data_IF_589885114942
#
_entry.id   IF_589885114942
#
_cell.length_a   1.000
_cell.length_b   1.000
_cell.length_c   1.000
_cell.angle_alpha   90.00
_cell.angle_beta   90.00
_cell.angle_gamma   90.00
#
_symmetry.space_group_name_H-M   'P 1'
#
loop_
_entity.id
_entity.type
_entity.pdbx_description
1 polymer ?
#
# COMPACT_ATOMS: atom_id res chain seq x y z
N UNK A 1 6.84 0.40 24.40
CA UNK A 1 7.41 0.96 22.99
C UNK A 1 6.29 0.47 22.23
N UNK A 2 5.93 1.83 21.98
CA UNK A 2 4.65 1.61 20.16
C UNK A 2 5.79 1.38 19.28
N UNK A 3 5.36 0.27 18.47
CA UNK A 3 6.61 0.15 17.00
C UNK A 3 5.79 0.86 16.33
N UNK A 4 6.76 0.47 15.05
CA UNK A 4 6.81 1.54 14.00
C UNK A 4 5.13 1.76 13.39
N UNK A 5 4.65 2.65 12.69
CA UNK A 5 3.25 3.05 12.25
C UNK A 5 3.33 2.30 10.80
N UNK A 6 2.19 1.43 10.91
CA UNK A 6 2.43 0.48 9.98
C UNK A 6 0.79 1.22 9.26
N UNK A 7 1.50 0.86 7.23
CA UNK A 7 0.28 1.53 6.52
C UNK A 7 -0.34 0.11 5.61
N UNK A 8 -1.42 -0.13 5.65
CA UNK A 8 -1.74 -1.24 5.19
C UNK A 8 -1.99 -1.30 3.64
N UNK A 9 -1.48 -2.22 2.88
CA UNK A 9 -1.65 -1.57 1.91
C UNK A 9 -2.26 -3.26 0.62
N UNK A 10 -3.35 -3.18 0.35
CA UNK A 10 -3.94 -3.98 -0.54
C UNK A 10 -3.12 -4.59 -1.74
N UNK A 11 -2.94 -6.31 -1.62
CA UNK A 11 -2.16 -6.93 -2.79
C UNK A 11 -3.63 -7.06 -3.44
N UNK A 12 -3.18 -7.61 -5.10
CA UNK A 12 -4.51 -7.88 -5.64
C UNK A 12 -3.77 -9.26 -5.64
N UNK A 13 -4.98 -9.88 -6.42
CA UNK A 13 -4.48 -11.39 -7.17
C UNK A 13 -3.63 -11.15 -8.24
N UNK A 14 -2.60 -12.52 -8.26
CA UNK A 14 -1.85 -12.48 -8.94
C UNK A 14 -1.31 -14.13 -9.19
N UNK A 15 -2.32 -14.93 -10.13
CA UNK A 15 -1.96 -16.56 -9.91
C UNK A 15 -0.20 -16.29 -10.15
N UNK A 16 0.94 -15.81 -11.51
CA UNK A 16 1.88 -16.02 -11.19
C UNK A 16 2.58 -16.05 -10.35
N UNK A 17 1.94 -15.48 -8.94
CA UNK A 17 2.98 -14.97 -7.56
C UNK A 17 2.03 -14.97 -6.30
N UNK A 18 1.21 -16.25 -5.95
CA UNK A 18 0.02 -15.99 -5.13
C UNK A 18 0.70 -15.70 -3.90
N UNK A 19 1.63 -15.90 -3.02
CA UNK A 19 2.08 -15.80 -2.13
C UNK A 19 3.15 -14.06 -1.76
N UNK A 20 3.35 -13.34 -2.68
CA UNK A 20 4.09 -12.44 -2.32
C UNK A 20 3.43 -11.27 -3.76
N UNK A 21 3.93 -10.11 -3.06
CA UNK A 21 3.43 -9.12 -3.62
C UNK A 21 4.21 -8.19 -5.01
N UNK A 22 4.15 -7.84 -6.14
CA UNK A 22 4.71 -7.81 -7.08
C UNK A 22 4.74 -5.54 -6.91
N UNK A 23 5.78 -5.65 -7.93
CA UNK A 23 5.40 -4.11 -7.68
C UNK A 23 4.30 -3.44 -8.48
N UNK A 24 3.95 -4.18 -8.89
CA UNK A 24 2.48 -3.71 -9.97
C UNK A 24 1.53 -3.39 -8.79
N UNK A 25 1.77 -3.77 -7.43
CA UNK A 25 0.70 -3.65 -6.53
C UNK A 25 1.23 -2.33 -5.37
N UNK A 26 2.67 -1.68 -6.06
CA UNK A 26 3.03 -0.25 -5.72
C UNK A 26 3.39 0.26 -7.05
N UNK A 27 2.46 0.50 -7.91
CA UNK A 27 3.24 1.01 -9.08
C UNK A 27 1.49 1.77 -9.51
N UNK A 28 1.72 3.20 -8.94
CA UNK A 28 0.35 4.16 -9.52
C UNK A 28 -0.04 4.25 -11.10
N UNK A 29 1.71 4.21 -11.42
CA UNK A 29 0.99 4.66 -13.16
C UNK A 29 0.20 3.50 -13.71
N UNK A 30 0.31 2.51 -13.24
CA UNK A 30 -0.54 1.53 -13.57
C UNK A 30 -2.17 1.62 -13.27
N UNK A 31 -2.68 2.10 -12.20
CA UNK A 31 -3.75 2.47 -11.52
C UNK A 31 -4.12 3.56 -12.20
N UNK A 32 -3.76 4.51 -13.11
CA UNK A 32 -4.37 6.09 -13.28
C UNK A 32 -4.24 6.91 -12.26
N UNK A 33 -4.14 6.49 -11.23
CA UNK A 33 -4.37 7.35 -10.20
C UNK A 33 -2.26 7.65 -9.93
N UNK A 34 -1.94 8.95 -9.49
CA UNK A 34 -0.85 9.66 -9.47
C UNK A 34 -0.35 8.83 -7.91
N UNK A 35 -0.99 8.32 -6.96
CA UNK A 35 -0.97 7.94 -5.58
C UNK A 35 -1.13 6.38 -5.32
N UNK A 36 -0.50 6.11 -4.25
CA UNK A 36 -1.58 4.84 -4.10
C UNK A 36 -2.28 4.82 -2.65
N UNK A 37 -3.51 4.16 -2.58
CA UNK A 37 -3.94 4.19 -1.36
C UNK A 37 -3.64 3.13 -0.51
N UNK A 38 -3.96 3.47 1.42
CA UNK A 38 -3.20 2.77 1.93
C UNK A 38 -4.33 3.01 3.10
N UNK A 39 -3.84 2.49 4.13
CA UNK A 39 -5.18 2.62 5.51
C UNK A 39 -4.13 2.44 6.52
N UNK A 40 -4.14 3.58 7.73
CA UNK A 40 -3.51 4.11 8.42
C UNK A 40 -3.66 2.82 9.89
N UNK A 41 -2.91 1.89 10.22
CA UNK A 41 -2.97 0.93 11.12
C UNK A 41 -3.31 1.26 12.82
N UNK A 42 -3.23 2.25 13.08
CA UNK A 42 -3.85 2.90 14.20
C UNK A 42 -5.16 3.26 14.36
N UNK A 43 -6.17 3.40 13.12
CA UNK A 43 -7.44 3.87 13.32
C UNK A 43 -7.91 2.09 12.93
N UNK A 44 -7.35 1.14 11.61
CA UNK A 44 -8.03 0.04 11.43
C UNK A 44 -7.32 -1.18 11.62
N UNK A 45 -7.94 -2.28 11.63
CA UNK A 45 -7.43 -3.73 11.46
C UNK A 45 -6.98 -4.08 10.40
N UNK A 46 -6.00 -4.84 9.88
CA UNK A 46 -5.72 -4.98 8.66
C UNK A 46 -6.58 -5.76 8.16
N UNK A 47 -7.61 -6.68 8.74
CA UNK A 47 -9.14 -7.75 8.41
C UNK A 47 -10.04 -6.64 8.00
N UNK A 48 -10.51 -5.51 8.77
CA UNK A 48 -11.46 -4.58 8.63
C UNK A 48 -10.86 -3.89 7.03
N UNK A 49 -9.74 -3.43 6.56
CA UNK A 49 -9.40 -2.86 6.00
C UNK A 49 -9.14 -3.53 5.03
N UNK A 50 -9.08 -4.92 5.04
CA UNK A 50 -9.18 -5.47 3.64
C UNK A 50 -11.09 -5.52 3.31
N UNK A 51 -11.69 -6.08 4.40
CA UNK A 51 -12.95 -6.07 4.22
C UNK A 51 -13.50 -4.79 4.06
N UNK A 52 -13.55 -3.53 4.21
CA UNK A 52 -13.98 -2.38 3.36
C UNK A 52 -13.43 -2.44 1.85
N UNK A 53 -12.30 -2.26 1.56
CA UNK A 53 -11.58 -2.71 0.13
C UNK A 53 -12.26 -3.71 -0.72
N UNK A 54 -12.48 -4.64 0.06
CA UNK A 54 -13.13 -6.09 -1.42
C UNK A 54 -14.78 -5.38 -1.49
N UNK A 55 -15.02 -4.74 -0.32
CA UNK A 55 -17.00 -4.34 0.04
C UNK A 55 -17.32 -3.48 -0.77
N UNK A 56 -15.98 -2.40 -1.29
CA UNK A 56 -16.03 -1.69 -2.41
C UNK A 56 -16.38 -2.17 -3.68
N UNK A 57 -16.62 -3.65 -3.78
CA UNK A 57 -16.40 -4.18 -5.31
C UNK A 57 -15.00 -4.54 -6.20
N UNK A 58 -13.79 -4.17 -5.14
CA UNK A 58 -12.56 -4.57 -5.40
C UNK A 58 -11.81 -5.72 -4.97
N UNK A 59 -11.31 -6.38 -5.51
CA UNK A 59 -10.19 -7.73 -5.53
C UNK A 59 -8.79 -7.41 -4.58
N UNK A 60 -8.73 -8.16 -3.47
CA UNK A 60 -7.59 -8.20 -3.34
C UNK A 60 -7.22 -9.96 -2.55
N UNK A 61 -5.89 -10.11 -2.60
CA UNK A 61 -5.49 -11.47 -1.88
C UNK A 61 -5.45 -11.52 -0.68
N UNK A 62 -5.17 -10.11 0.20
CA UNK A 62 -4.97 -10.06 1.26
C UNK A 62 -4.14 -8.80 1.70
N UNK A 63 -3.48 -8.41 2.73
CA UNK A 63 -2.90 -6.79 3.20
C UNK A 63 -1.62 -7.53 3.57
N UNK A 64 -0.39 -6.82 3.30
CA UNK A 64 0.85 -6.22 3.75
C UNK A 64 1.02 -4.99 4.02
N UNK A 65 2.05 -4.34 4.35
CA UNK A 65 2.23 -3.12 5.33
C UNK A 65 3.06 -2.51 4.82
N UNK A 66 3.51 -1.39 5.22
CA UNK A 66 4.94 -0.70 4.92
C UNK A 66 4.64 0.50 6.14
N UNK A 67 6.15 1.10 6.18
CA UNK A 67 5.98 2.32 7.24
C UNK A 67 6.30 3.66 6.89
N UNK A 68 6.15 4.46 8.00
CA UNK A 68 6.20 6.50 7.04
C UNK A 68 8.12 6.66 6.74
N UNK A 69 9.00 5.53 7.94
CA UNK A 69 9.94 5.97 7.50
C UNK A 69 10.33 4.76 6.40
N UNK A 70 9.76 4.02 5.70
CA UNK A 70 10.21 3.23 4.50
C UNK A 70 9.64 4.24 3.10
N UNK A 71 8.57 4.72 3.30
CA UNK A 71 7.99 5.12 2.23
C UNK A 71 9.15 7.02 2.36
N UNK A 72 9.23 7.21 3.26
CA UNK A 72 10.41 8.61 3.54
C UNK A 72 11.57 8.37 3.18
N UNK A 73 12.58 7.13 3.35
CA UNK A 73 13.45 6.86 2.41
C UNK A 73 13.62 6.59 1.10
N UNK A 74 11.98 6.93 0.55
CA UNK A 74 12.21 6.44 -0.93
C UNK A 74 11.54 7.62 -1.52
N UNK A 75 11.93 9.22 -0.74
CA UNK A 75 10.98 10.20 -0.99
C UNK A 75 9.38 10.16 -1.05
N UNK A 76 8.79 9.27 -0.60
CA UNK A 76 7.40 9.41 -0.54
C UNK A 76 6.97 9.74 0.70
N UNK A 77 5.61 10.82 0.69
CA UNK A 77 5.08 11.33 1.86
C UNK A 77 3.61 9.90 2.05
N UNK A 78 3.25 9.67 3.39
CA UNK A 78 1.84 9.79 3.47
C UNK A 78 1.07 10.71 3.97
N UNK A 79 -0.03 10.72 3.59
CA UNK A 79 -1.31 11.56 4.04
C UNK A 79 -2.55 10.75 4.25
N UNK A 80 -2.95 11.54 5.59
CA UNK A 80 -4.38 11.01 5.94
C UNK A 80 -5.61 11.59 4.55
N UNK A 81 -6.33 10.83 4.15
CA UNK A 81 -7.42 11.21 2.61
C UNK A 81 -8.86 10.62 3.22
N UNK A 82 -9.29 10.50 4.64
CA UNK A 82 -10.48 9.97 4.97
C UNK A 82 -11.72 10.15 3.94
N UNK A 83 -12.16 8.85 3.99
CA UNK A 83 -13.29 8.73 3.17
C UNK A 83 -14.32 8.74 3.74
N UNK A 84 -15.85 9.07 3.26
CA UNK A 84 -16.57 9.26 4.08
C UNK A 84 -17.20 8.13 5.21
N UNK A 85 -16.48 6.63 4.76
CA UNK A 85 -17.02 5.83 5.06
C UNK A 85 -16.11 4.88 5.87
N UNK A 86 -14.25 5.48 5.73
CA UNK A 86 -13.25 5.20 6.34
C UNK A 86 -12.41 5.81 6.52
N UNK A 87 -12.38 6.33 7.96
CA UNK A 87 -11.02 8.01 8.74
C UNK A 87 -9.70 7.39 8.29
N UNK A 88 -9.43 5.66 8.31
CA UNK A 88 -8.31 5.44 8.27
C UNK A 88 -7.38 5.40 6.98
N UNK A 89 -8.11 5.81 5.32
CA UNK A 89 -7.71 5.84 4.45
C UNK A 89 -6.76 6.87 4.22
N UNK A 90 -5.90 6.37 3.81
CA UNK A 90 -4.57 7.14 3.40
C UNK A 90 -3.69 7.39 2.06
N UNK A 91 -3.56 8.07 1.11
CA UNK A 91 -2.82 8.51 0.45
C UNK A 91 -0.86 8.17 0.49
N UNK A 92 -0.35 7.22 0.04
CA UNK A 92 0.86 7.24 -0.38
C UNK A 92 1.74 8.27 -2.10
N UNK A 93 2.05 9.11 -1.87
CA UNK A 93 2.08 10.05 -2.51
C UNK A 93 3.53 10.20 -2.92
N UNK A 94 3.31 10.39 -4.43
CA UNK A 94 4.79 10.04 -5.49
C UNK A 94 5.04 11.26 -6.12
N UNK A 95 4.61 12.97 -5.32
CA UNK A 95 4.61 13.75 -5.85
C UNK A 95 6.60 14.09 -5.93
N UNK A 96 7.28 14.19 -5.48
CA UNK A 96 8.81 14.32 -5.60
C UNK A 96 9.25 13.11 -6.22
N UNK A 97 8.99 12.23 -6.74
CA UNK A 97 9.18 11.21 -7.57
C UNK A 97 9.13 12.07 -8.78
N UNK A 98 10.07 12.20 -9.77
CA UNK A 98 10.18 12.09 -11.95
C UNK A 98 9.47 11.88 -12.36
N UNK A 99 8.12 12.59 -13.15
CA UNK A 99 7.30 12.11 -13.58
C UNK A 99 7.96 11.11 -14.82
N UNK A 100 8.28 10.18 -14.77
CA UNK A 100 9.57 9.66 -15.35
C UNK A 100 8.85 7.84 -15.50
N UNK A 101 8.43 6.78 -16.11
CA UNK A 101 7.95 5.37 -15.88
C UNK A 101 9.36 4.70 -14.97
N UNK A 102 10.64 5.24 -15.31
CA UNK A 102 11.14 4.38 -14.61
C UNK A 102 11.39 4.86 -13.22
N UNK A 103 11.61 5.59 -13.01
CA UNK A 103 11.36 6.15 -11.33
C UNK A 103 10.87 5.56 -10.25
N UNK A 104 9.13 5.35 -11.11
CA UNK A 104 7.78 4.98 -10.20
C UNK A 104 8.27 3.69 -10.68
N UNK A 105 8.86 2.82 -11.30
CA UNK A 105 8.95 1.48 -11.23
C UNK A 105 10.15 1.09 -10.24
N UNK A 106 11.50 2.01 -9.74
CA UNK A 106 12.38 1.74 -9.20
C UNK A 106 11.89 1.69 -7.28
N UNK A 107 11.02 2.78 -7.46
CA UNK A 107 10.33 2.88 -6.25
C UNK A 107 9.67 1.96 -5.49
N UNK A 108 8.55 1.28 -6.81
CA UNK A 108 7.51 0.59 -6.31
C UNK A 108 8.43 -0.78 -6.04
N UNK A 109 9.35 -1.18 -6.54
CA UNK A 109 10.11 -2.40 -6.63
C UNK A 109 10.62 -2.40 -5.70
N UNK A 110 11.00 -0.90 -4.77
CA UNK A 110 11.40 -0.77 -3.10
C UNK A 110 10.66 -1.17 -2.06
N UNK A 111 9.16 -0.43 -2.37
CA UNK A 111 7.95 -0.68 -1.28
C UNK A 111 7.81 -1.77 -1.37
N UNK A 112 7.53 -3.08 -2.98
CA UNK A 112 7.89 -4.53 -2.68
C UNK A 112 8.38 -5.24 -1.51
N UNK A 113 9.51 -4.60 -1.73
CA UNK A 113 10.62 -5.19 -0.97
C UNK A 113 10.60 -5.61 0.41
N UNK A 114 10.18 -4.21 0.54
CA UNK A 114 9.84 -3.82 2.58
C UNK A 114 8.32 -4.85 2.86
N UNK A 115 7.56 -4.74 2.01
CA UNK A 115 6.00 -5.18 2.09
C UNK A 115 6.43 -6.65 2.09
N UNK A 116 7.07 -7.71 1.09
CA UNK A 116 7.06 -9.15 1.36
C UNK A 116 8.38 -9.39 2.16
N UNK A 117 9.58 -8.46 2.79
CA UNK A 117 9.96 -8.66 3.62
C UNK A 117 9.34 -9.08 4.58
N UNK A 118 8.40 -7.78 4.99
CA UNK A 118 7.10 -8.04 6.43
C UNK A 118 6.05 -8.99 6.30
N UNK A 119 5.83 -9.54 5.28
CA UNK A 119 4.66 -10.21 4.84
C UNK A 119 3.39 -10.07 4.79
N UNK A 120 2.85 -11.23 4.69
CA UNK A 120 1.39 -10.91 5.41
C UNK A 120 0.57 -10.25 6.51
N UNK A 121 0.10 -9.82 6.71
CA UNK A 121 -0.51 -8.96 7.84
C UNK A 121 -1.87 -9.72 8.14
N UNK A 122 -2.85 -9.69 6.89
CA UNK A 122 -3.75 -10.51 6.97
C UNK A 122 -3.79 -11.07 5.24
N UNK A 123 -4.49 -12.53 5.83
CA UNK A 123 -4.49 -13.10 4.98
C UNK A 123 -5.99 -13.96 4.75
N UNK A 124 -6.98 -13.60 4.04
CA UNK A 124 -8.43 -14.85 3.97
C UNK A 124 -8.46 -16.07 3.49
#
# INVERSE_FOLDING_TARGET
MTGPNLYYMMIYPNPDSPDTATSADFNPFRRRDPNLSAYDSRLISAEAAYLHFVGQGNEASGVMAVTVEECESLGLTIEADPLPANSAHALVKFDAIPNRRNAFRVVALQLKEFANRRGWIYRP
#
